data_IF_751704211848
#
_entry.id   IF_751704211848
#
_cell.length_a   1.000
_cell.length_b   1.000
_cell.length_c   1.000
_cell.angle_alpha   90.00
_cell.angle_beta   90.00
_cell.angle_gamma   90.00
#
_symmetry.space_group_name_H-M   'P 1'
#
loop_
_entity.id
_entity.type
_entity.pdbx_description
1 polymer ?
#
# COMPACT_ATOMS: atom_id res chain seq x y z
N UNK A 1 -19.20 9.71 10.56
CA UNK A 1 -18.32 10.89 10.23
C UNK A 1 -16.80 10.39 9.93
N UNK A 2 -16.54 9.22 9.62
CA UNK A 2 -15.00 9.26 8.90
C UNK A 2 -15.36 9.25 7.21
N UNK A 3 -16.47 9.46 6.41
CA UNK A 3 -16.88 9.06 5.17
C UNK A 3 -16.54 10.77 4.16
N UNK A 4 -16.08 11.40 4.83
CA UNK A 4 -15.74 12.74 4.36
C UNK A 4 -14.66 13.27 3.93
N UNK A 5 -13.64 12.52 4.80
CA UNK A 5 -12.33 12.75 4.68
C UNK A 5 -11.13 12.69 3.41
N UNK A 6 -12.06 11.00 3.14
CA UNK A 6 -11.13 10.40 2.32
C UNK A 6 -11.22 10.85 0.76
N UNK A 7 -12.81 11.62 0.14
CA UNK A 7 -12.80 11.87 -1.07
C UNK A 7 -12.29 13.64 -1.31
N UNK A 8 -11.76 14.08 -0.28
CA UNK A 8 -10.83 15.14 -0.35
C UNK A 8 -9.25 15.16 -0.62
N UNK A 9 -9.10 13.76 -0.63
CA UNK A 9 -7.34 13.98 -1.00
C UNK A 9 -7.63 13.34 -2.13
N UNK A 10 -8.17 12.73 -2.78
CA UNK A 10 -7.80 12.40 -4.36
C UNK A 10 -8.30 13.46 -4.71
N UNK A 11 -8.71 14.33 -4.69
CA UNK A 11 -8.95 15.86 -5.53
C UNK A 11 -7.80 17.13 -5.75
N UNK A 12 -7.08 16.80 -4.62
CA UNK A 12 -6.23 18.08 -4.33
C UNK A 12 -4.62 17.48 -4.63
N UNK A 13 -4.32 16.25 -5.41
CA UNK A 13 -2.90 15.92 -6.11
C UNK A 13 -2.94 15.71 -7.48
N UNK A 14 -4.43 16.01 -8.20
CA UNK A 14 -3.92 16.61 -9.60
C UNK A 14 -3.85 18.13 -9.99
N UNK A 15 -4.19 18.61 -9.33
CA UNK A 15 -4.08 20.36 -9.29
C UNK A 15 -2.24 21.13 -9.28
N UNK A 16 -1.87 20.31 -8.62
CA UNK A 16 -0.83 20.91 -8.11
C UNK A 16 0.61 20.54 -9.67
N UNK A 17 0.24 19.68 -10.72
CA UNK A 17 1.56 19.43 -11.67
C UNK A 17 1.48 20.70 -12.83
N UNK A 18 0.63 21.21 -12.70
CA UNK A 18 0.92 22.52 -13.61
C UNK A 18 1.61 23.72 -13.26
N UNK A 19 3.12 23.67 -12.95
CA UNK A 19 4.14 24.37 -13.08
C UNK A 19 5.04 24.24 -14.28
N UNK A 20 5.49 25.81 -14.61
CA UNK A 20 5.44 25.81 -16.06
C UNK A 20 7.05 25.45 -16.19
N UNK A 21 7.24 25.21 -17.42
CA UNK A 21 8.92 24.29 -17.60
C UNK A 21 9.41 25.49 -17.83
N UNK A 22 11.07 25.82 -16.92
CA UNK A 22 11.85 26.33 -17.21
C UNK A 22 12.45 25.85 -18.16
N UNK A 23 13.18 25.90 -19.49
CA UNK A 23 13.68 25.13 -20.34
C UNK A 23 15.40 25.56 -20.20
N UNK A 24 15.94 24.88 -18.77
CA UNK A 24 16.77 24.74 -18.72
C UNK A 24 18.05 23.81 -20.06
N UNK A 25 18.29 24.80 -20.03
CA UNK A 25 19.67 23.25 -21.15
C UNK A 25 19.72 22.14 -20.32
N UNK A 26 19.12 20.81 -20.79
CA UNK A 26 19.52 19.69 -20.33
C UNK A 26 21.09 18.85 -20.81
N UNK A 27 21.92 19.27 -20.16
CA UNK A 27 23.09 18.11 -20.57
C UNK A 27 22.74 17.04 -20.45
N UNK A 28 22.87 16.23 -21.45
CA UNK A 28 22.73 14.73 -21.66
C UNK A 28 23.22 13.98 -20.29
N UNK A 29 22.90 14.03 -18.53
CA UNK A 29 23.49 13.77 -17.81
C UNK A 29 23.17 12.36 -17.44
N UNK A 30 23.52 11.67 -17.46
CA UNK A 30 23.30 9.78 -16.48
C UNK A 30 23.57 10.01 -14.81
N UNK A 31 22.25 9.07 -14.20
CA UNK A 31 21.85 8.83 -12.94
C UNK A 31 21.26 10.41 -12.17
N UNK A 32 20.96 10.38 -11.26
CA UNK A 32 20.89 11.55 -10.30
C UNK A 32 21.30 12.23 -9.50
N UNK A 33 20.97 13.31 -8.70
CA UNK A 33 22.03 14.44 -8.06
C UNK A 33 21.15 14.89 -7.02
N UNK A 34 21.54 15.60 -6.09
CA UNK A 34 21.00 16.92 -5.22
C UNK A 34 19.84 17.30 -6.16
N UNK A 35 18.67 17.78 -5.23
CA UNK A 35 17.51 18.77 -6.05
C UNK A 35 16.61 17.89 -7.11
N UNK A 36 16.76 16.58 -7.86
CA UNK A 36 16.07 16.11 -9.03
C UNK A 36 14.86 15.34 -8.10
N UNK A 37 13.70 15.52 -8.77
CA UNK A 37 12.66 15.00 -8.38
C UNK A 37 12.27 13.54 -9.48
N UNK A 38 12.38 12.52 -8.38
CA UNK A 38 11.70 10.95 -9.27
C UNK A 38 10.25 11.05 -9.22
N UNK A 39 9.78 10.91 -9.95
CA UNK A 39 8.08 10.32 -10.20
C UNK A 39 8.16 8.95 -10.97
N UNK A 40 7.46 7.86 -10.21
CA UNK A 40 7.74 6.91 -10.76
C UNK A 40 5.69 6.10 -10.84
N UNK A 41 5.37 5.64 -11.60
CA UNK A 41 4.26 4.81 -11.99
C UNK A 41 4.88 3.31 -12.07
N UNK A 42 4.22 2.35 -11.08
CA UNK A 42 4.01 0.91 -11.07
C UNK A 42 3.07 0.15 -10.88
N UNK A 43 3.04 -0.89 -11.47
CA UNK A 43 1.82 -2.24 -11.41
C UNK A 43 2.91 -2.92 -9.82
N UNK A 44 1.76 -2.85 -9.10
CA UNK A 44 2.64 -3.81 -7.63
C UNK A 44 1.28 -5.23 -7.63
N UNK A 45 2.26 -6.15 -7.36
CA UNK A 45 1.19 -7.02 -6.37
C UNK A 45 1.33 -7.07 -4.58
N UNK A 46 0.39 -7.33 -4.36
CA UNK A 46 0.26 -6.70 -2.26
C UNK A 46 0.07 -8.10 -2.25
N UNK A 47 1.38 -8.92 -1.75
CA UNK A 47 0.91 -10.30 -0.93
C UNK A 47 1.38 -10.37 0.36
N UNK A 48 -0.59 -10.24 0.90
CA UNK A 48 -0.03 -10.48 2.39
C UNK A 48 0.63 -11.63 3.17
N UNK A 49 1.25 -11.67 4.01
CA UNK A 49 1.10 -12.48 4.76
C UNK A 49 0.74 -12.94 6.09
N UNK A 50 -0.57 -13.04 5.91
CA UNK A 50 -1.12 -12.60 7.22
C UNK A 50 -1.08 -13.98 8.28
N UNK A 51 -1.45 -13.57 9.10
CA UNK A 51 -1.32 -14.17 10.57
C UNK A 51 -2.97 -13.68 11.46
N UNK A 52 -4.05 -14.46 11.66
CA UNK A 52 -4.67 -14.04 11.73
C UNK A 52 -5.22 -14.84 12.97
N UNK A 53 -5.51 -13.97 13.95
CA UNK A 53 -6.37 -14.76 15.29
C UNK A 53 -7.48 -15.00 15.58
N UNK A 54 -8.14 -15.56 16.26
CA UNK A 54 -9.71 -16.37 15.90
C UNK A 54 -9.98 -15.55 16.34
N UNK A 55 -11.47 -15.53 15.43
CA UNK A 55 -12.62 -14.88 15.16
C UNK A 55 -13.24 -15.02 16.98
N UNK A 56 -13.57 -13.65 17.93
CA UNK A 56 -14.02 -13.92 19.38
C UNK A 56 -15.13 -13.07 19.51
N UNK A 57 -16.22 -12.89 20.32
CA UNK A 57 -16.23 -14.60 20.78
C UNK A 57 -16.78 -15.81 20.38
N UNK A 58 -17.08 -15.53 19.15
CA UNK A 58 -18.48 -16.72 18.76
C UNK A 58 -17.62 -18.12 17.80
N UNK A 59 -16.41 -17.60 17.69
CA UNK A 59 -15.84 -18.64 16.54
C UNK A 59 -14.59 -19.02 16.99
N UNK A 60 -14.25 -19.43 18.22
CA UNK A 60 -12.89 -19.72 18.59
C UNK A 60 -12.10 -20.64 17.98
N UNK A 61 -10.64 -20.53 17.65
CA UNK A 61 -10.15 -21.31 16.53
C UNK A 61 -10.05 -20.89 15.11
N UNK A 62 -11.10 -20.41 14.58
CA UNK A 62 -11.16 -20.13 13.33
C UNK A 62 -10.87 -19.04 12.95
N UNK A 63 -10.07 -18.92 11.90
CA UNK A 63 -9.11 -18.04 11.05
C UNK A 63 -9.61 -17.62 9.59
N UNK A 64 -8.72 -15.81 9.54
CA UNK A 64 -9.29 -15.89 8.04
C UNK A 64 -7.98 -15.79 7.41
N UNK A 65 -8.00 -15.86 6.19
CA UNK A 65 -7.03 -15.25 5.05
C UNK A 65 -7.49 -13.62 4.27
N UNK A 66 -6.36 -13.28 3.87
CA UNK A 66 -6.90 -11.93 2.89
C UNK A 66 -5.97 -12.50 1.25
N UNK A 67 -6.28 -12.22 0.71
CA UNK A 67 -6.63 -12.32 -0.72
C UNK A 67 -4.98 -11.27 -1.31
N UNK A 68 -4.51 -11.70 -2.78
CA UNK A 68 -3.42 -10.28 -3.30
C UNK A 68 -4.37 -9.82 -3.87
N UNK A 69 -3.50 -8.51 -4.21
CA UNK A 69 -4.18 -7.25 -4.81
C UNK A 69 -2.96 -7.10 -6.20
N UNK A 70 -3.58 -7.11 -7.04
CA UNK A 70 -2.42 -6.39 -8.41
C UNK A 70 -3.69 -4.78 -8.33
N UNK A 71 -2.59 -3.86 -8.53
CA UNK A 71 -2.91 -2.50 -8.05
C UNK A 71 -2.21 -1.42 -9.29
N UNK A 72 -2.20 -0.82 -9.26
CA UNK A 72 -1.70 1.05 -9.90
C UNK A 72 -0.79 1.43 -8.59
N UNK A 73 0.38 1.88 -8.37
CA UNK A 73 1.12 2.82 -7.33
C UNK A 73 1.68 4.01 -7.91
N UNK A 74 1.84 4.75 -7.62
CA UNK A 74 2.68 6.17 -7.67
C UNK A 74 3.39 6.55 -6.65
N UNK A 75 4.89 7.30 -7.33
CA UNK A 75 5.63 7.85 -6.04
C UNK A 75 6.06 8.89 -6.68
N UNK A 76 6.45 9.94 -5.64
CA UNK A 76 7.37 10.78 -5.85
C UNK A 76 8.72 10.83 -4.95
N UNK A 77 9.96 10.74 -5.69
CA UNK A 77 11.15 10.70 -4.55
C UNK A 77 12.01 12.43 -4.43
N UNK A 78 12.16 13.18 -3.42
CA UNK A 78 12.75 14.06 -4.05
C UNK A 78 13.96 13.95 -3.00
N UNK A 79 15.59 14.05 -4.14
CA UNK A 79 16.49 13.75 -3.49
C UNK A 79 17.76 15.10 -2.94
N UNK A 80 17.38 14.86 -1.95
CA UNK A 80 18.34 15.51 -0.98
C UNK A 80 19.41 15.81 -1.07
N UNK A 81 20.28 14.61 -1.21
CA UNK A 81 21.57 14.65 -1.79
C UNK A 81 21.97 13.77 -3.09
N UNK A 82 22.75 13.36 -3.40
CA UNK A 82 23.65 12.42 -4.60
C UNK A 82 22.89 11.19 -4.56
N UNK A 83 22.97 10.58 -3.01
CA UNK A 83 22.71 9.59 -2.33
C UNK A 83 21.50 9.15 -1.27
N UNK A 84 21.03 10.60 -0.88
CA UNK A 84 19.92 10.26 -0.29
C UNK A 84 18.61 10.99 -0.72
N UNK A 85 17.65 10.32 -0.76
CA UNK A 85 16.23 10.62 -1.27
C UNK A 85 14.73 10.01 -0.25
N UNK A 86 14.21 11.22 -0.63
CA UNK A 86 12.77 10.92 0.47
C UNK A 86 11.48 10.86 -0.59
N UNK A 87 11.15 9.72 -0.12
CA UNK A 87 9.96 8.87 -1.16
C UNK A 87 8.31 8.97 -0.60
N UNK A 88 7.39 9.42 -1.16
CA UNK A 88 6.47 9.51 -0.90
C UNK A 88 5.41 8.66 -1.70
N UNK A 89 5.12 7.47 -1.20
CA UNK A 89 4.17 6.20 -1.91
C UNK A 89 2.62 6.73 -2.00
N UNK A 90 1.89 6.70 -2.66
CA UNK A 90 0.62 6.31 -2.65
C UNK A 90 -0.24 5.53 -3.72
N UNK A 91 -0.92 4.34 -3.23
CA UNK A 91 -1.71 3.10 -3.72
C UNK A 91 -3.11 3.29 -3.23
N UNK A 92 -4.00 2.79 -3.95
CA UNK A 92 -4.82 2.17 -3.72
C UNK A 92 -5.15 0.72 -3.40
N UNK A 93 -5.29 -0.09 -2.72
CA UNK A 93 -5.54 -1.93 -3.03
C UNK A 93 -6.97 -1.99 -2.11
N UNK A 94 -7.77 -2.92 -3.17
CA UNK A 94 -8.81 -3.62 -2.60
C UNK A 94 -8.50 -5.45 -2.38
N UNK A 95 -8.97 -6.15 -1.01
CA UNK A 95 -8.48 -6.73 -0.36
C UNK A 95 -10.15 -7.86 0.09
N UNK A 96 -10.18 -8.73 -0.54
CA UNK A 96 -11.21 -9.68 0.24
C UNK A 96 -10.77 -10.50 1.46
N UNK A 97 -11.41 -10.75 3.04
CA UNK A 97 -11.48 -11.49 3.66
C UNK A 97 -12.13 -12.70 4.04
N UNK A 98 -11.57 -14.29 3.86
CA UNK A 98 -12.54 -14.81 3.84
C UNK A 98 -11.87 -16.17 4.70
N UNK A 99 -12.95 -16.82 5.54
CA UNK A 99 -13.23 -18.11 6.54
C UNK A 99 -11.75 -19.02 5.84
N UNK A 100 -11.06 -19.55 7.03
CA UNK A 100 -10.28 -20.63 6.42
C UNK A 100 -10.63 -21.81 6.95
N UNK A 101 -11.38 -22.06 8.39
CA UNK A 101 -11.86 -23.59 8.90
C UNK A 101 -13.22 -23.22 9.30
N UNK A 102 -13.69 -24.55 9.81
CA UNK A 102 -14.80 -24.58 10.41
C UNK A 102 -16.30 -23.57 9.88
N UNK A 103 -16.98 -23.09 10.38
CA UNK A 103 -17.86 -22.29 9.85
C UNK A 103 -17.61 -20.94 9.29
N UNK A 104 -16.58 -20.53 9.50
CA UNK A 104 -16.33 -19.11 8.16
C UNK A 104 -15.53 -19.50 7.28
N UNK A 105 -14.82 -20.72 7.21
CA UNK A 105 -14.79 -21.90 6.08
C UNK A 105 -16.18 -21.98 5.11
N UNK A 106 -16.71 -22.68 5.97
CA UNK A 106 -18.17 -22.73 5.16
C UNK A 106 -18.59 -22.07 4.52
N UNK A 107 -18.79 -20.17 5.07
CA UNK A 107 -19.19 -19.05 4.14
C UNK A 107 -18.71 -18.45 3.31
N UNK A 108 -16.60 -19.19 3.54
CA UNK A 108 -16.11 -18.85 2.52
C UNK A 108 -15.57 -17.23 2.72
N UNK A 109 -16.04 -16.52 1.54
CA UNK A 109 -15.68 -14.97 1.73
C UNK A 109 -16.45 -13.89 3.01
N UNK A 110 -15.79 -13.48 3.77
CA UNK A 110 -16.24 -12.57 4.98
C UNK A 110 -16.69 -11.11 4.32
N UNK A 111 -15.77 -10.60 4.42
CA UNK A 111 -15.59 -9.15 4.33
C UNK A 111 -14.57 -8.69 2.82
N UNK A 112 -14.54 -7.63 2.45
CA UNK A 112 -14.24 -6.46 2.11
C UNK A 112 -13.81 -5.41 2.14
N UNK A 113 -12.74 -5.02 2.20
CA UNK A 113 -12.21 -3.33 2.34
C UNK A 113 -11.10 -2.86 1.26
N UNK A 114 -11.21 -1.71 0.83
CA UNK A 114 -10.07 -0.62 0.39
C UNK A 114 -9.31 -0.63 1.39
N UNK A 115 -8.11 -0.24 1.44
CA UNK A 115 -6.73 -0.02 1.62
C UNK A 115 -5.91 0.81 0.83
N UNK A 116 -5.66 2.06 2.10
CA UNK A 116 -4.53 3.38 1.30
C UNK A 116 -3.46 2.95 2.68
N UNK A 117 -2.50 2.38 1.89
CA UNK A 117 -1.10 2.79 3.16
C UNK A 117 -0.17 3.82 2.65
N UNK A 118 -0.18 4.81 2.83
CA UNK A 118 0.55 6.18 2.37
C UNK A 118 2.15 5.58 3.61
N UNK A 119 3.02 5.68 2.59
CA UNK A 119 4.33 5.14 2.83
C UNK A 119 5.42 6.50 2.80
N UNK A 120 5.88 6.72 3.50
CA UNK A 120 7.18 7.65 3.46
C UNK A 120 8.39 7.23 4.04
N UNK A 121 9.79 7.23 2.89
CA UNK A 121 10.79 6.35 3.26
C UNK A 121 11.83 7.32 3.05
N UNK A 122 13.21 7.09 3.65
CA UNK A 122 14.21 7.38 3.51
C UNK A 122 14.91 6.39 2.46
N UNK A 123 15.35 6.23 1.01
CA UNK A 123 16.17 6.20 0.33
C UNK A 123 17.85 6.11 0.41
N UNK A 124 18.54 5.17 0.25
CA UNK A 124 20.24 5.63 0.02
C UNK A 124 20.09 4.45 -1.44
N UNK A 125 20.71 5.61 -1.86
CA UNK A 125 20.88 4.89 -4.19
C UNK A 125 22.38 4.82 -3.99
N UNK A 126 23.04 3.17 -4.28
CA UNK A 126 24.32 2.86 -3.98
C UNK A 126 25.15 3.59 -5.03
N UNK A 127 25.03 3.97 -6.55
CA UNK A 127 25.27 4.29 -7.55
C UNK A 127 24.76 5.51 -8.50
N UNK A 128 24.76 6.84 -7.46
CA UNK A 128 23.25 7.62 -7.74
C UNK A 128 23.90 8.34 -9.45
N UNK A 129 24.96 8.57 -9.71
CA UNK A 129 25.48 8.61 -11.31
C UNK A 129 25.95 7.52 -12.60
N UNK A 130 25.33 6.54 -12.20
CA UNK A 130 25.33 5.20 -12.89
C UNK A 130 23.91 5.18 -13.77
N UNK A 131 23.91 4.45 -14.98
CA UNK A 131 22.82 3.63 -15.08
C UNK A 131 21.98 2.79 -14.58
N UNK A 132 22.81 2.09 -13.71
CA UNK A 132 21.60 0.86 -13.12
C UNK A 132 22.13 1.61 -11.50
N UNK A 133 21.01 2.01 -10.57
CA UNK A 133 20.77 2.54 -9.52
C UNK A 133 20.14 1.53 -8.63
N UNK A 134 20.68 1.23 -8.02
CA UNK A 134 20.18 0.12 -7.12
C UNK A 134 19.92 0.81 -5.47
N UNK A 135 19.10 0.97 -4.70
CA UNK A 135 18.41 1.53 -3.31
C UNK A 135 18.24 0.53 -2.96
N UNK A 136 18.63 1.40 -1.36
CA UNK A 136 17.50 0.64 -0.02
C UNK A 136 16.46 1.24 0.46
N UNK A 137 15.60 1.52 1.16
CA UNK A 137 15.04 1.85 2.22
C UNK A 137 14.30 1.57 3.19
N UNK A 138 14.07 2.51 3.99
CA UNK A 138 13.25 2.30 5.42
C UNK A 138 12.29 3.66 5.79
N UNK A 139 11.30 3.35 6.63
CA UNK A 139 10.47 4.88 6.58
C UNK A 139 8.88 4.03 7.60
N UNK A 140 8.03 4.94 7.67
CA UNK A 140 7.00 4.98 8.24
C UNK A 140 5.70 4.82 7.00
N UNK A 141 4.89 3.91 7.83
CA UNK A 141 3.27 4.01 7.24
C UNK A 141 2.16 3.96 8.15
N UNK A 142 1.61 4.89 7.24
CA UNK A 142 0.04 4.59 8.06
C UNK A 142 -1.00 4.59 7.37
N UNK A 143 -1.67 3.08 7.67
CA UNK A 143 -2.80 2.56 6.84
C UNK A 143 -3.85 2.59 6.72
N UNK A 144 -4.59 2.90 6.13
CA UNK A 144 -6.28 3.74 6.27
C UNK A 144 -6.93 2.16 5.52
N UNK A 145 -7.96 2.23 6.46
CA UNK A 145 -9.13 0.99 5.87
C UNK A 145 -10.79 1.64 5.75
N UNK A 146 -10.79 2.02 3.99
CA UNK A 146 -11.96 2.30 3.77
C UNK A 146 -13.33 1.13 3.30
N UNK A 147 -14.19 1.95 2.85
CA UNK A 147 -15.78 1.04 2.50
C UNK A 147 -15.48 -0.44 2.49
N UNK A 148 -15.18 -0.63 4.10
CA UNK A 148 -15.61 -2.26 4.54
C UNK A 148 -17.40 -2.50 3.97
N UNK A 149 -17.15 -3.92 3.68
CA UNK A 149 -18.56 -4.32 3.33
C UNK A 149 -18.59 -5.58 4.01
N UNK A 150 -19.59 -6.36 4.28
CA UNK A 150 -19.77 -7.47 5.02
C UNK A 150 -19.84 -8.29 3.05
N UNK A 151 -19.83 -9.44 2.95
CA UNK A 151 -20.53 -10.14 2.57
C UNK A 151 -21.89 -10.72 2.47
N UNK A 152 -22.50 -11.16 1.20
CA UNK A 152 -23.80 -11.54 1.13
C UNK A 152 -24.17 -13.05 2.00
N UNK A 153 -22.70 -13.95 1.89
CA UNK A 153 -22.92 -15.07 2.57
C UNK A 153 -22.90 -14.93 3.93
N UNK A 154 -22.05 -14.14 4.34
CA UNK A 154 -21.84 -13.70 5.97
C UNK A 154 -23.26 -13.55 6.57
N UNK A 155 -23.70 -12.41 5.73
CA UNK A 155 -25.21 -12.20 5.70
C UNK A 155 -26.10 -13.01 6.16
N UNK A 156 -26.22 -13.65 5.07
CA UNK A 156 -27.19 -14.76 5.06
C UNK A 156 -26.97 -15.74 6.17
N UNK A 157 -25.54 -15.95 6.87
CA UNK A 157 -25.45 -16.54 7.88
C UNK A 157 -25.57 -16.05 9.07
N UNK A 158 -25.24 -14.88 9.33
CA UNK A 158 -24.86 -14.19 10.50
C UNK A 158 -26.27 -12.69 10.83
N UNK A 159 -27.11 -12.41 9.33
CA UNK A 159 -27.75 -11.22 9.28
C UNK A 159 -26.96 -10.10 9.22
N UNK A 160 -27.79 -9.05 9.09
CA UNK A 160 -27.62 -7.66 8.40
C UNK A 160 -26.10 -7.65 9.70
N UNK A 161 -24.94 -6.83 8.96
CA UNK A 161 -23.62 -7.41 9.78
C UNK A 161 -22.41 -6.10 9.41
N UNK A 162 -22.32 -5.12 10.14
CA UNK A 162 -22.00 -4.01 9.82
C UNK A 162 -19.84 -3.98 9.86
N UNK A 163 -18.89 -4.38 9.18
CA UNK A 163 -17.76 -4.29 9.46
C UNK A 163 -17.00 -2.62 9.29
N UNK A 164 -15.98 -3.09 10.22
CA UNK A 164 -15.13 -1.84 10.73
C UNK A 164 -14.13 -2.38 11.11
N UNK A 165 -12.96 -1.67 10.26
CA UNK A 165 -11.36 -2.16 10.61
C UNK A 165 -10.73 -0.53 11.80
N UNK A 166 -9.76 -1.12 11.81
CA UNK A 166 -9.20 -0.18 12.71
C UNK A 166 -7.73 0.25 12.20
N UNK A 167 -7.25 1.74 11.37
CA UNK A 167 -6.09 2.32 11.18
C UNK A 167 -4.73 1.34 11.68
N UNK A 168 -4.11 1.39 11.09
CA UNK A 168 -2.83 0.66 11.56
C UNK A 168 -1.29 1.86 10.97
N UNK A 169 -0.51 1.91 12.07
CA UNK A 169 0.44 2.83 11.86
C UNK A 169 2.00 1.72 12.27
N UNK A 170 2.75 2.03 11.32
CA UNK A 170 3.99 0.66 11.65
C UNK A 170 5.12 1.07 10.46
N UNK A 171 5.96 0.15 10.46
CA UNK A 171 7.35 0.76 9.47
C UNK A 171 7.26 0.17 8.01
N UNK A 172 8.21 0.48 7.32
CA UNK A 172 8.09 -0.24 5.83
C UNK A 172 9.93 -0.39 6.20
N UNK A 173 10.20 -1.28 5.09
CA UNK A 173 11.91 -1.12 4.80
C UNK A 173 11.11 -1.63 2.61
N UNK A 174 12.66 -1.09 2.35
CA UNK A 174 12.38 -1.60 1.13
C UNK A 174 13.54 -1.64 0.18
N UNK A 175 13.42 -2.47 -1.00
CA UNK A 175 14.66 -2.56 -2.02
C UNK A 175 14.66 -2.89 -3.41
N UNK A 176 15.33 -1.80 -4.12
CA UNK A 176 14.97 -1.72 -5.46
C UNK A 176 15.91 -1.67 -6.76
N UNK A 177 15.81 -1.16 -7.80
CA UNK A 177 17.09 -1.10 -8.53
C UNK A 177 16.03 -0.07 -9.84
N UNK A 178 16.70 1.40 -10.26
CA UNK A 178 16.16 1.84 -11.53
C UNK A 178 17.76 1.44 -11.97
N UNK A 179 16.58 1.64 -13.63
CA UNK A 179 17.78 1.47 -14.53
C UNK A 179 17.78 2.53 -16.01
N UNK A 180 18.14 3.03 -15.86
CA UNK A 180 17.95 4.59 -17.13
C UNK A 180 18.04 4.02 -18.31
N UNK A 181 17.02 4.19 -19.23
CA UNK A 181 16.70 3.85 -20.50
C UNK A 181 16.93 5.35 -21.91
N UNK A 182 16.51 6.66 -20.67
CA UNK A 182 17.18 7.83 -21.21
C UNK A 182 17.72 8.54 -20.33
N UNK A 183 18.27 10.11 -20.43
CA UNK A 183 18.41 10.89 -19.61
C UNK A 183 17.16 11.20 -18.74
N UNK A 184 16.11 10.77 -18.87
CA UNK A 184 14.89 11.57 -18.01
C UNK A 184 13.92 10.31 -17.76
N UNK A 185 14.16 9.06 -18.31
CA UNK A 185 13.34 8.12 -18.63
C UNK A 185 14.09 7.06 -17.85
N UNK A 186 13.29 5.96 -16.86
CA UNK A 186 14.17 4.82 -16.44
C UNK A 186 12.95 3.69 -15.83
N UNK A 187 13.53 2.68 -16.02
CA UNK A 187 12.76 1.72 -15.71
C UNK A 187 12.91 0.98 -13.90
N UNK A 188 11.90 0.73 -13.16
CA UNK A 188 12.04 0.35 -12.03
C UNK A 188 11.46 -0.88 -11.67
N UNK A 189 12.36 -1.57 -10.64
CA UNK A 189 11.50 -2.47 -10.19
C UNK A 189 12.28 -2.89 -8.77
N UNK A 190 11.37 -3.05 -7.73
CA UNK A 190 11.34 -2.84 -6.31
C UNK A 190 10.62 -3.80 -5.45
N UNK A 191 10.92 -4.13 -3.86
CA UNK A 191 10.27 -4.98 -2.80
C UNK A 191 9.96 -4.22 -2.05
N UNK A 192 8.65 -4.36 -0.97
CA UNK A 192 8.38 -3.55 -0.07
C UNK A 192 8.14 -4.38 0.93
N UNK A 193 8.42 -4.41 2.60
CA UNK A 193 7.51 -5.02 3.18
C UNK A 193 7.17 -3.90 4.26
N UNK A 194 5.80 -4.36 4.50
CA UNK A 194 5.26 -3.01 5.11
C UNK A 194 4.68 -3.88 6.57
N UNK A 195 4.71 -3.25 7.58
CA UNK A 195 4.27 -3.77 8.99
C UNK A 195 2.73 -2.59 8.83
N UNK A 196 1.98 -4.22 9.16
CA UNK A 196 0.07 -3.78 9.19
C UNK A 196 -0.25 -4.45 9.97
N UNK A 197 -0.71 -3.72 11.52
CA UNK A 197 -1.01 -4.07 12.47
C UNK A 197 -2.79 -3.52 12.50
N UNK A 198 -3.94 -4.63 12.54
CA UNK A 198 -5.28 -4.14 12.27
C UNK A 198 -6.14 -5.07 13.14
N UNK A 199 -7.31 -4.50 13.45
CA UNK A 199 -8.50 -5.57 13.59
C UNK A 199 -9.54 -5.09 13.64
N UNK A 200 -10.14 -6.04 12.93
CA UNK A 200 -11.60 -6.02 12.31
C UNK A 200 -12.71 -6.30 13.35
N UNK A 201 -13.91 -5.29 13.80
CA UNK A 201 -15.27 -5.32 14.12
C UNK A 201 -16.34 -5.76 13.37
N UNK A 202 -17.06 -6.89 13.55
CA UNK A 202 -18.17 -7.28 13.24
C UNK A 202 -18.82 -6.80 13.97
N UNK A 203 -20.46 -6.31 13.71
CA UNK A 203 -21.29 -6.07 14.35
C UNK A 203 -22.52 -6.55 13.86
N UNK A 204 -22.91 -7.83 14.10
CA UNK A 204 -24.02 -9.04 13.03
C UNK A 204 -25.10 -8.61 14.15
N UNK A 205 -26.62 -9.03 13.55
CA UNK A 205 -27.55 -9.44 14.31
C UNK A 205 -27.81 -10.48 15.02
N UNK A 206 -27.80 -11.51 14.59
CA UNK A 206 -28.01 -12.67 14.95
C UNK A 206 -26.47 -13.76 15.76
N UNK A 207 -25.41 -13.15 16.12
CA UNK A 207 -24.44 -13.47 16.23
C UNK A 207 -23.65 -12.40 17.04
N UNK A 208 -24.35 -11.42 17.17
CA UNK A 208 -23.76 -10.06 17.94
C UNK A 208 -22.55 -9.68 17.49
N UNK A 209 -21.62 -9.15 18.38
CA UNK A 209 -20.36 -8.24 17.98
C UNK A 209 -19.09 -9.38 18.02
N UNK A 210 -18.13 -9.52 17.00
CA UNK A 210 -17.13 -10.58 16.29
C UNK A 210 -15.91 -9.67 16.27
N UNK A 211 -14.50 -9.81 16.97
CA UNK A 211 -13.72 -9.19 16.48
C UNK A 211 -12.55 -10.37 16.02
N UNK A 212 -12.00 -9.91 15.20
CA UNK A 212 -10.19 -10.45 14.81
C UNK A 212 -9.10 -9.46 14.77
N UNK A 213 -8.47 -10.04 15.50
CA UNK A 213 -6.66 -9.36 15.19
C UNK A 213 -6.03 -9.86 13.77
N UNK A 214 -5.79 -8.92 13.18
CA UNK A 214 -4.82 -9.32 11.50
C UNK A 214 -3.08 -9.06 11.70
N UNK A 215 -2.46 -9.32 11.74
CA UNK A 215 -1.06 -8.71 11.26
C UNK A 215 -1.00 -9.63 9.59
N UNK A 216 -1.06 -8.32 8.82
CA UNK A 216 -0.89 -8.42 7.34
C UNK A 216 0.59 -8.38 6.68
N UNK A 217 1.20 -7.77 7.13
CA UNK A 217 2.62 -7.86 7.20
C UNK A 217 3.27 -7.99 5.44
N UNK A 218 2.79 -6.89 4.71
CA UNK A 218 2.39 -7.71 3.06
C UNK A 218 3.97 -7.40 2.73
N UNK A 219 4.35 -8.51 1.40
CA UNK A 219 5.15 -8.35 0.79
C UNK A 219 4.88 -7.66 -0.77
N UNK A 220 5.42 -6.30 -0.97
CA UNK A 220 5.12 -5.57 -2.27
C UNK A 220 5.72 -6.02 -3.04
N UNK A 221 5.39 -6.61 -4.25
CA UNK A 221 6.32 -6.41 -5.52
C UNK A 221 6.23 -5.39 -6.83
N UNK A 222 7.01 -4.54 -6.82
CA UNK A 222 6.45 -3.66 -7.92
C UNK A 222 7.61 -3.46 -9.12
N UNK A 223 6.88 -3.30 -10.30
CA UNK A 223 7.60 -3.04 -11.66
C UNK A 223 7.02 -1.90 -12.20
N UNK A 224 7.96 -1.03 -12.63
CA UNK A 224 7.57 0.63 -13.70
C UNK A 224 8.09 0.99 -14.17
N UNK A 225 7.92 2.33 -14.56
CA UNK A 225 8.66 2.96 -15.52
C UNK A 225 8.67 4.92 -14.27
N UNK A 226 9.78 5.56 -14.64
CA UNK A 226 10.23 6.87 -13.89
C UNK A 226 10.47 7.72 -14.67
N UNK A 227 10.23 8.76 -14.36
CA UNK A 227 10.78 10.13 -14.89
C UNK A 227 11.31 10.71 -13.50
N UNK A 228 12.59 11.47 -14.38
CA UNK A 228 13.41 12.97 -13.53
C UNK A 228 12.94 13.45 -14.20
N UNK A 229 13.00 14.33 -12.92
CA UNK A 229 12.00 16.25 -13.49
C UNK A 229 13.45 17.22 -12.65
#
# INVERSE_FOLDING_TARGET
MKHAAAAAITGAMLTAIAASPAAAQTEERTGIQAGDVLLRARAIIVAPNEKSGSVLPGFPGEKVSVDNSVMPEVDITWMATDWIGFELIASTTKHSASGRTGTTGSIGKLASTWVLPPTLTAQYHFNPKGHVRPYVGAGVNYTIFWNEKASSGLEAAVGETRVRMKDSFGWAAQAGIDIDLTPRVFVNADVKYIDIDTSARLDTTAAGTQRVKLHLDPLVFGIGVGIRL
#
